data_IF_968967581629
#
_entry.id   IF_968967581629
#
_cell.length_a   1.000
_cell.length_b   1.000
_cell.length_c   1.000
_cell.angle_alpha   90.00
_cell.angle_beta   90.00
_cell.angle_gamma   90.00
#
_symmetry.space_group_name_H-M   'P 1'
#
loop_
_entity.id
_entity.type
_entity.pdbx_description
1 polymer ?
#
# COMPACT_ATOMS: atom_id res chain seq x y z
N UNK A 1 -17.34 -65.44 -24.11
CA UNK A 1 -17.51 -63.97 -23.63
C UNK A 1 -17.57 -63.27 -21.97
N UNK A 2 -18.56 -64.48 -21.56
CA UNK A 2 -18.47 -64.39 -20.12
C UNK A 2 -17.05 -64.39 -19.01
N UNK A 3 -16.50 -65.19 -19.46
CA UNK A 3 -15.02 -65.64 -18.88
C UNK A 3 -14.32 -64.10 -18.68
N UNK A 4 -14.34 -63.62 -20.01
CA UNK A 4 -12.71 -62.52 -20.07
C UNK A 4 -13.78 -60.98 -19.25
N UNK A 5 -14.79 -60.98 -18.92
CA UNK A 5 -15.65 -60.00 -18.26
C UNK A 5 -15.76 -60.19 -16.82
N UNK A 6 -15.95 -61.32 -16.64
CA UNK A 6 -15.16 -61.85 -14.89
C UNK A 6 -14.01 -61.80 -14.51
N UNK A 7 -13.33 -61.94 -15.63
CA UNK A 7 -11.51 -61.99 -14.90
C UNK A 7 -11.18 -60.78 -15.26
N UNK A 8 -11.85 -59.93 -15.90
CA UNK A 8 -11.15 -58.26 -16.12
C UNK A 8 -11.97 -57.72 -15.28
N UNK A 9 -13.22 -57.91 -14.31
CA UNK A 9 -13.70 -57.34 -12.93
C UNK A 9 -12.86 -57.72 -11.88
N UNK A 10 -12.37 -59.14 -11.96
CA UNK A 10 -11.55 -59.80 -10.41
C UNK A 10 -10.27 -58.58 -10.82
N UNK A 11 -9.70 -58.48 -11.71
CA UNK A 11 -8.39 -58.22 -12.34
C UNK A 11 -8.19 -56.57 -11.40
N UNK A 12 -10.09 -55.98 -12.02
CA UNK A 12 -9.59 -54.38 -11.66
C UNK A 12 -9.77 -54.82 -10.39
N UNK A 13 -10.64 -55.77 -9.62
CA UNK A 13 -10.95 -55.51 -7.77
C UNK A 13 -9.63 -55.61 -7.10
N UNK A 14 -8.66 -56.53 -7.64
CA UNK A 14 -7.64 -56.75 -6.77
C UNK A 14 -6.54 -55.67 -7.59
N UNK A 15 -6.35 -55.05 -8.40
CA UNK A 15 -5.93 -53.74 -8.40
C UNK A 15 -6.45 -52.43 -7.46
N UNK A 16 -7.85 -52.42 -7.12
CA UNK A 16 -8.50 -51.36 -6.55
C UNK A 16 -8.05 -51.68 -4.85
N UNK A 17 -7.44 -52.81 -4.75
CA UNK A 17 -7.47 -53.37 -2.93
C UNK A 17 -5.40 -53.19 -2.78
N UNK A 18 -5.05 -52.99 -3.83
CA UNK A 18 -3.59 -53.24 -3.87
C UNK A 18 -3.67 -51.54 -3.90
N UNK A 19 -4.10 -50.50 -4.53
CA UNK A 19 -4.34 -48.97 -4.47
C UNK A 19 -4.35 -48.37 -3.26
N UNK A 20 -5.88 -49.30 -2.82
CA UNK A 20 -6.27 -48.78 -1.13
C UNK A 20 -4.84 -49.39 -0.12
N UNK A 21 -4.70 -50.28 0.07
CA UNK A 21 -3.16 -51.00 0.30
C UNK A 21 -2.24 -49.98 0.41
N UNK A 22 -1.34 -49.52 -0.97
CA UNK A 22 -0.52 -48.86 -0.98
C UNK A 22 -0.95 -47.09 -0.28
N UNK A 23 -1.77 -46.86 -0.31
CA UNK A 23 -2.95 -45.74 0.05
C UNK A 23 -2.89 -45.59 1.30
N UNK A 24 -3.27 -46.57 2.62
CA UNK A 24 -3.20 -46.48 3.45
C UNK A 24 -1.52 -46.84 4.30
N UNK A 25 -0.64 -47.42 3.67
CA UNK A 25 0.71 -47.75 3.70
C UNK A 25 1.32 -46.27 3.59
N UNK A 26 1.04 -45.97 2.80
CA UNK A 26 1.65 -44.65 2.10
C UNK A 26 1.60 -43.35 3.20
N UNK A 27 0.21 -43.35 3.82
CA UNK A 27 -0.29 -42.29 4.97
C UNK A 27 0.70 -42.94 6.49
N UNK A 28 0.82 -44.15 6.27
CA UNK A 28 1.31 -44.67 7.61
C UNK A 28 3.26 -44.67 7.69
N UNK A 29 3.45 -44.40 6.43
CA UNK A 29 4.39 -43.92 6.40
C UNK A 29 5.18 -43.06 5.74
N UNK A 30 4.21 -41.82 5.87
CA UNK A 30 4.14 -40.50 5.46
C UNK A 30 5.11 -39.65 7.13
N UNK A 31 6.42 -39.83 6.97
CA UNK A 31 7.01 -39.64 8.36
C UNK A 31 6.35 -37.68 8.46
N UNK A 32 5.76 -37.19 9.32
CA UNK A 32 5.39 -36.22 9.30
C UNK A 32 6.65 -35.37 9.70
N UNK A 33 6.79 -34.78 8.82
CA UNK A 33 8.00 -33.51 8.32
C UNK A 33 8.61 -32.59 9.57
N UNK A 34 9.19 -33.55 10.21
CA UNK A 34 9.61 -33.79 11.37
C UNK A 34 10.73 -31.98 11.80
N UNK A 35 10.50 -30.92 11.70
CA UNK A 35 11.26 -29.89 11.86
C UNK A 35 12.28 -29.87 12.74
N UNK A 36 13.30 -30.34 13.49
CA UNK A 36 14.04 -30.60 14.60
C UNK A 36 13.38 -29.31 15.62
N UNK A 37 13.86 -28.14 15.01
CA UNK A 37 13.25 -27.12 15.77
C UNK A 37 11.95 -26.53 15.99
N UNK A 38 11.12 -27.35 15.81
CA UNK A 38 9.21 -27.22 16.22
C UNK A 38 9.22 -26.95 17.62
N UNK A 39 8.71 -25.86 17.78
CA UNK A 39 8.38 -25.60 19.56
C UNK A 39 6.90 -26.02 19.28
N UNK A 40 6.21 -25.90 20.50
CA UNK A 40 4.47 -25.77 20.38
C UNK A 40 4.29 -24.81 21.08
N UNK A 41 3.31 -23.46 20.39
CA UNK A 41 2.37 -22.45 20.70
C UNK A 41 1.97 -22.94 21.97
N UNK A 42 1.95 -21.97 22.61
CA UNK A 42 1.17 -21.83 23.63
C UNK A 42 -0.47 -21.41 23.72
N UNK A 43 -1.20 -21.15 24.36
CA UNK A 43 -2.34 -20.18 24.01
C UNK A 43 -1.96 -19.10 24.11
N UNK A 44 -1.70 -18.35 25.09
CA UNK A 44 -0.77 -16.71 24.90
C UNK A 44 -0.33 -16.23 23.56
N UNK A 45 0.31 -17.37 23.28
CA UNK A 45 1.37 -17.15 22.03
C UNK A 45 0.25 -16.69 20.86
N UNK A 46 -0.33 -17.64 20.84
CA UNK A 46 -1.24 -17.44 19.41
C UNK A 46 -2.00 -16.46 20.27
N UNK A 47 -2.84 -16.16 20.64
CA UNK A 47 -3.58 -14.56 20.73
C UNK A 47 -2.36 -13.60 21.10
N UNK A 48 -1.34 -13.47 20.95
CA UNK A 48 -0.66 -12.30 20.98
C UNK A 48 -0.21 -12.50 19.41
N UNK A 49 -0.20 -13.44 18.40
CA UNK A 49 -0.29 -13.28 17.06
C UNK A 49 -1.48 -12.90 16.37
N UNK A 50 -2.50 -13.44 16.89
CA UNK A 50 -3.57 -12.99 16.70
C UNK A 50 -4.09 -11.73 16.91
N UNK A 51 -4.12 -10.81 18.16
CA UNK A 51 -3.65 -9.51 18.41
C UNK A 51 -2.54 -8.88 17.52
N UNK A 52 -1.76 -8.61 17.52
CA UNK A 52 -0.57 -8.49 16.27
C UNK A 52 -0.82 -8.31 14.70
N UNK A 53 -1.37 -9.66 14.66
CA UNK A 53 -2.01 -9.30 13.09
C UNK A 53 -3.37 -8.85 12.85
N UNK A 54 -4.47 -8.35 13.75
CA UNK A 54 -5.55 -7.63 13.71
C UNK A 54 -5.06 -6.06 13.73
N UNK A 55 -4.32 -5.72 14.68
CA UNK A 55 -3.68 -4.21 14.67
C UNK A 55 -2.73 -4.26 13.34
N UNK A 56 -2.17 -4.86 12.62
CA UNK A 56 -1.27 -4.77 11.79
C UNK A 56 -2.40 -4.35 10.59
N UNK A 57 -4.01 -4.66 10.50
CA UNK A 57 -4.93 -4.47 9.69
C UNK A 57 -5.72 -3.35 10.24
N UNK A 58 -5.46 -2.75 11.21
CA UNK A 58 -6.29 -1.55 11.79
C UNK A 58 -7.68 -1.94 12.40
N UNK A 59 -7.92 -3.17 12.78
CA UNK A 59 -8.86 -3.57 13.61
C UNK A 59 -8.74 -3.24 15.07
N UNK A 60 -9.85 -2.22 15.02
CA UNK A 60 -9.59 -1.70 16.46
C UNK A 60 -10.36 -2.61 17.78
N UNK A 61 -10.01 -2.21 18.56
CA UNK A 61 -9.65 -3.43 19.96
C UNK A 61 -11.53 -3.54 19.94
N UNK A 62 -12.06 -2.63 20.04
CA UNK A 62 -13.91 -2.45 20.46
C UNK A 62 -14.48 -2.87 19.09
N UNK A 63 -13.92 -3.86 18.42
CA UNK A 63 -14.41 -4.22 16.60
C UNK A 63 -14.43 -5.66 17.07
N UNK A 64 -13.85 -6.05 18.33
CA UNK A 64 -13.42 -7.56 19.00
C UNK A 64 -13.93 -7.44 20.16
N UNK A 65 -14.69 -8.68 20.10
CA UNK A 65 -15.62 -8.96 21.62
C UNK A 65 -15.21 -10.67 21.79
N UNK A 66 -14.82 -11.20 23.24
CA UNK A 66 -15.04 -12.40 23.27
C UNK A 66 -16.12 -12.91 24.21
N UNK A 67 -16.47 -13.81 23.40
CA UNK A 67 -17.88 -14.33 24.29
C UNK A 67 -17.43 -15.42 24.89
N UNK A 68 -17.99 -15.94 25.82
CA UNK A 68 -17.30 -17.68 26.67
C UNK A 68 -18.13 -18.46 25.04
N UNK A 69 -17.39 -19.85 25.40
CA UNK A 69 -17.30 -20.77 24.36
C UNK A 69 -17.16 -22.13 25.19
N UNK A 70 -17.72 -22.81 25.22
CA UNK A 70 -17.67 -24.10 25.79
C UNK A 70 -17.90 -25.51 24.66
N UNK A 71 -17.33 -26.40 24.06
CA UNK A 71 -17.61 -27.52 23.72
C UNK A 71 -17.23 -28.86 24.44
N UNK A 72 -18.33 -29.58 24.40
CA UNK A 72 -18.36 -30.94 25.28
C UNK A 72 -17.03 -31.52 25.47
N UNK A 73 -16.66 -31.78 24.02
CA UNK A 73 -15.42 -32.87 23.58
C UNK A 73 -14.24 -31.74 23.19
N UNK A 74 -13.93 -30.57 23.17
CA UNK A 74 -12.75 -29.47 23.35
C UNK A 74 -12.53 -28.83 24.51
N UNK A 75 -11.27 -29.12 25.34
CA UNK A 75 -11.66 -28.85 26.84
C UNK A 75 -10.46 -27.46 26.82
N UNK A 76 -9.57 -27.43 25.71
CA UNK A 76 -8.69 -26.38 25.82
C UNK A 76 -8.79 -24.86 25.80
N UNK A 77 -9.97 -24.29 25.06
CA UNK A 77 -10.32 -22.70 25.13
C UNK A 77 -11.90 -22.62 25.70
N UNK A 78 -11.99 -21.41 26.21
CA UNK A 78 -13.00 -20.74 27.30
C UNK A 78 -14.02 -19.92 26.76
N UNK A 79 -13.53 -19.25 25.38
CA UNK A 79 -13.75 -18.08 25.12
C UNK A 79 -13.60 -18.33 23.45
N UNK A 80 -14.11 -17.59 22.49
CA UNK A 80 -14.38 -17.54 21.16
C UNK A 80 -14.27 -15.62 20.70
N UNK A 81 -13.21 -15.44 19.98
CA UNK A 81 -13.11 -14.52 19.54
C UNK A 81 -14.54 -13.94 18.35
N UNK A 82 -14.91 -12.96 18.54
CA UNK A 82 -15.78 -12.59 17.53
C UNK A 82 -15.49 -10.88 17.14
N UNK A 83 -15.09 -10.70 15.49
CA UNK A 83 -14.43 -9.79 15.06
C UNK A 83 -14.96 -9.24 13.98
N UNK A 84 -15.91 -7.64 13.92
CA UNK A 84 -16.62 -7.45 13.00
C UNK A 84 -15.88 -6.64 12.59
N UNK A 85 -15.50 -7.27 10.88
CA UNK A 85 -14.66 -6.64 10.01
C UNK A 85 -15.34 -5.96 8.81
N UNK A 86 -14.43 -5.12 8.61
CA UNK A 86 -15.09 -3.71 7.58
C UNK A 86 -15.00 -4.41 6.57
N UNK A 87 -16.47 -4.58 5.58
CA UNK A 87 -16.77 -4.66 4.07
C UNK A 87 -15.35 -4.99 2.96
N UNK A 88 -14.43 -3.86 3.32
CA UNK A 88 -13.35 -3.76 2.46
C UNK A 88 -11.89 -4.32 2.86
N UNK A 89 -12.15 -5.29 3.87
CA UNK A 89 -10.96 -6.11 4.04
C UNK A 89 -11.03 -7.69 3.65
N UNK A 90 -10.50 -7.70 3.11
CA UNK A 90 -10.45 -9.44 2.43
C UNK A 90 -9.67 -10.22 4.03
N UNK A 91 -10.90 -10.96 4.59
CA UNK A 91 -10.85 -12.33 5.42
C UNK A 91 -9.68 -13.25 4.99
N UNK A 92 -9.61 -13.56 4.20
CA UNK A 92 -8.54 -14.55 3.42
C UNK A 92 -7.42 -13.84 3.87
N UNK A 93 -7.33 -12.87 3.36
CA UNK A 93 -5.65 -12.25 3.79
C UNK A 93 -5.44 -12.19 5.32
N UNK A 94 -6.42 -11.78 6.08
CA UNK A 94 -5.81 -11.84 7.49
C UNK A 94 -5.50 -13.51 8.05
N UNK A 95 -6.69 -14.06 7.46
CA UNK A 95 -5.80 -15.91 7.97
C UNK A 95 -4.90 -16.25 7.22
N UNK A 96 -4.57 -15.64 6.00
CA UNK A 96 -3.20 -16.19 5.36
C UNK A 96 -1.95 -15.41 6.48
N UNK A 97 -2.02 -14.32 6.73
CA UNK A 97 -1.31 -13.87 7.18
C UNK A 97 -1.04 -14.63 8.96
N UNK A 98 -2.10 -14.36 9.30
CA UNK A 98 -2.21 -15.42 10.96
C UNK A 98 -1.41 -17.07 10.40
N UNK A 99 -1.55 -17.34 9.50
CA UNK A 99 -1.17 -18.93 8.69
C UNK A 99 0.19 -19.08 9.00
N UNK A 100 0.63 -17.48 7.95
CA UNK A 100 2.47 -17.48 7.75
C UNK A 100 2.74 -17.64 8.77
N UNK A 101 2.83 -16.89 9.45
CA UNK A 101 3.22 -16.56 11.06
C UNK A 101 2.93 -17.83 11.71
N UNK A 102 2.31 -18.24 12.23
CA UNK A 102 1.83 -20.05 12.45
C UNK A 102 2.67 -21.19 12.18
N UNK A 103 2.89 -21.20 11.09
CA UNK A 103 3.78 -22.12 10.33
C UNK A 103 5.48 -21.73 10.10
N UNK A 104 5.70 -20.29 10.28
CA UNK A 104 7.48 -19.88 10.06
C UNK A 104 7.58 -20.32 11.44
N UNK A 105 6.88 -20.40 12.63
CA UNK A 105 7.23 -20.85 14.13
C UNK A 105 6.86 -22.67 14.35
N UNK A 106 6.29 -22.80 13.86
CA UNK A 106 5.63 -24.80 14.12
C UNK A 106 5.01 -25.73 13.27
N UNK A 107 5.99 -26.74 12.99
CA UNK A 107 4.85 -28.14 12.52
C UNK A 107 3.64 -28.62 12.70
N UNK A 108 2.50 -28.32 13.41
CA UNK A 108 1.89 -28.97 14.08
C UNK A 108 0.24 -28.17 14.19
N UNK A 109 0.39 -27.21 13.74
CA UNK A 109 -1.07 -26.43 13.97
C UNK A 109 -1.90 -26.75 12.20
N UNK A 110 -3.45 -26.83 12.67
CA UNK A 110 -4.14 -27.28 11.56
C UNK A 110 -5.08 -26.07 11.14
N UNK A 111 -5.65 -25.14 10.49
CA UNK A 111 -6.22 -24.44 10.53
C UNK A 111 -7.22 -24.43 9.26
N UNK A 112 -8.62 -24.12 10.05
CA UNK A 112 -10.07 -25.01 9.15
C UNK A 112 -10.52 -23.28 8.83
N UNK A 113 -10.95 -23.11 7.82
CA UNK A 113 -11.80 -22.04 7.43
C UNK A 113 -13.15 -22.81 6.91
N UNK A 114 -14.07 -22.32 7.66
CA UNK A 114 -15.43 -22.50 7.16
C UNK A 114 -16.55 -21.06 7.40
N UNK A 115 -16.82 -21.32 5.31
CA UNK A 115 -17.88 -20.15 5.47
C UNK A 115 -19.18 -20.16 5.61
N UNK A 116 -19.80 -19.44 6.54
CA UNK A 116 -20.87 -19.64 6.79
C UNK A 116 -22.22 -18.60 6.25
N UNK A 117 -23.30 -18.22 5.29
CA UNK A 117 -23.89 -16.68 5.67
C UNK A 117 -22.76 -15.76 5.04
N UNK A 118 -21.56 -15.52 4.57
CA UNK A 118 -21.22 -14.62 4.28
C UNK A 118 -19.55 -14.65 5.51
N UNK A 119 -20.21 -14.96 7.00
CA UNK A 119 -19.28 -15.05 8.01
C UNK A 119 -17.96 -16.23 8.21
N UNK A 120 -17.07 -16.14 8.21
CA UNK A 120 -15.59 -16.72 8.67
C UNK A 120 -15.15 -17.59 9.75
N UNK A 121 -15.72 -18.43 9.94
CA UNK A 121 -14.75 -18.74 10.79
C UNK A 121 -13.19 -19.84 11.08
N UNK A 122 -12.30 -19.65 11.75
CA UNK A 122 -10.97 -19.64 12.16
C UNK A 122 -11.18 -20.47 13.09
N UNK A 123 -10.16 -21.74 12.76
CA UNK A 123 -10.24 -22.99 13.92
C UNK A 123 -8.88 -22.58 13.83
N UNK A 124 -7.67 -23.22 15.11
CA UNK A 124 -6.42 -23.44 15.23
C UNK A 124 -6.45 -24.24 16.05
N UNK A 125 -6.17 -25.58 15.55
CA UNK A 125 -5.18 -26.53 16.59
C UNK A 125 -3.87 -27.06 16.56
N UNK A 126 -3.61 -27.34 17.69
CA UNK A 126 -2.05 -28.11 18.05
C UNK A 126 -2.48 -29.06 19.29
N UNK A 127 -1.48 -29.93 18.70
CA UNK A 127 -1.33 -31.37 19.33
C UNK A 127 -3.02 -31.87 19.29
N UNK A 128 -4.17 -31.71 18.42
CA UNK A 128 -5.30 -31.58 18.24
C UNK A 128 -6.49 -31.46 19.49
N UNK A 129 -5.64 -30.47 20.10
CA UNK A 129 -6.37 -29.89 20.89
C UNK A 129 -7.00 -28.11 20.37
N UNK A 130 -8.33 -27.38 20.02
CA UNK A 130 -8.69 -26.27 19.87
C UNK A 130 -7.89 -25.29 20.90
N UNK A 131 -6.74 -24.72 20.26
CA UNK A 131 -6.44 -23.14 21.05
C UNK A 131 -6.62 -22.08 20.62
N UNK A 132 -7.03 -21.76 19.23
CA UNK A 132 -8.02 -20.30 19.36
C UNK A 132 -9.15 -20.60 18.44
N UNK A 133 -10.17 -19.93 18.42
CA UNK A 133 -11.40 -19.84 17.67
C UNK A 133 -11.72 -18.56 17.88
N UNK A 134 -11.78 -17.97 16.52
CA UNK A 134 -12.49 -16.59 15.76
C UNK A 134 -13.68 -16.87 15.06
N UNK A 135 -14.61 -16.11 15.20
CA UNK A 135 -15.54 -16.13 14.22
C UNK A 135 -15.42 -14.25 13.45
N UNK A 136 -15.17 -14.15 12.14
CA UNK A 136 -14.88 -13.18 11.58
C UNK A 136 -16.45 -12.66 10.58
N UNK A 137 -17.09 -11.99 11.30
CA UNK A 137 -18.85 -10.88 10.43
C UNK A 137 -18.01 -9.57 9.74
N UNK A 138 -18.35 -9.34 8.84
CA UNK A 138 -18.65 -8.58 8.04
C UNK A 138 -19.49 -7.66 8.23
N UNK A 139 -19.44 -5.85 8.38
CA UNK A 139 -20.27 -5.17 8.55
C UNK A 139 -19.71 -3.83 7.55
N UNK A 140 -21.26 -3.34 7.05
CA UNK A 140 -21.27 -2.75 6.10
C UNK A 140 -20.84 -0.64 6.73
N UNK A 141 -21.47 -1.18 8.17
CA UNK A 141 -21.78 -0.02 8.94
C UNK A 141 -20.06 0.52 9.53
N UNK A 142 -19.34 -0.35 9.48
CA UNK A 142 -17.90 -0.10 10.01
C UNK A 142 -17.12 -0.16 9.12
N UNK A 143 -16.56 1.66 9.04
CA UNK A 143 -15.74 2.04 8.28
C UNK A 143 -14.22 2.55 8.49
N UNK A 144 -13.36 2.23 7.73
CA UNK A 144 -11.95 2.38 8.64
C UNK A 144 -11.74 3.70 8.30
N UNK A 145 -10.51 4.32 9.07
CA UNK A 145 -10.25 5.80 8.74
C UNK A 145 -9.41 5.92 7.80
N UNK A 146 -9.84 6.41 6.65
CA UNK A 146 -9.17 6.25 5.22
C UNK A 146 -8.69 7.91 4.80
N UNK A 147 -7.45 7.48 5.59
CA UNK A 147 -6.63 8.84 5.22
C UNK A 147 -5.89 8.98 4.09
N UNK A 148 -6.00 9.33 3.36
CA UNK A 148 -5.18 10.04 1.55
C UNK A 148 -4.22 10.46 1.90
N UNK A 149 -3.24 9.94 1.29
CA UNK A 149 -1.57 10.67 0.78
C UNK A 149 -1.50 10.24 -0.41
N UNK A 150 -0.90 11.17 -0.89
CA UNK A 150 0.20 11.79 -2.53
C UNK A 150 1.62 11.58 -2.06
N UNK A 151 2.24 11.66 -3.36
CA UNK A 151 3.91 11.54 -3.35
C UNK A 151 3.97 12.12 -4.91
N UNK A 152 4.85 13.40 -4.30
CA UNK A 152 5.61 13.66 -5.16
C UNK A 152 7.21 13.36 -5.79
N UNK A 153 7.46 13.13 -6.49
CA UNK A 153 9.44 12.34 -6.57
C UNK A 153 9.63 13.88 -7.62
N UNK A 154 10.79 14.84 -6.26
CA UNK A 154 11.30 15.61 -7.06
C UNK A 154 12.50 14.92 -8.33
N UNK A 155 13.39 14.26 -7.99
CA UNK A 155 14.57 13.60 -8.74
C UNK A 155 13.96 13.46 -10.20
N UNK A 156 12.30 12.43 -10.01
CA UNK A 156 11.84 11.74 -11.64
C UNK A 156 12.54 12.11 -13.17
N UNK A 157 13.10 13.34 -13.34
CA UNK A 157 13.46 13.21 -14.79
C UNK A 157 15.02 13.61 -14.37
N UNK A 158 15.06 12.88 -13.76
CA UNK A 158 17.29 13.05 -13.47
C UNK A 158 17.72 11.65 -12.80
N UNK A 159 16.79 10.61 -13.06
CA UNK A 159 16.64 9.61 -12.76
C UNK A 159 17.14 8.77 -13.73
N UNK A 160 18.31 7.64 -13.59
CA UNK A 160 18.95 6.65 -14.86
C UNK A 160 17.93 6.19 -15.01
N UNK A 161 18.13 5.76 -16.20
CA UNK A 161 17.18 4.97 -17.26
C UNK A 161 16.58 3.98 -16.38
N UNK A 162 17.31 2.82 -15.58
CA UNK A 162 16.74 1.75 -14.80
C UNK A 162 16.05 2.28 -14.06
N UNK A 163 16.27 3.09 -13.01
CA UNK A 163 15.47 3.73 -11.56
C UNK A 163 14.01 4.04 -12.78
N UNK A 164 14.38 5.37 -13.52
CA UNK A 164 13.03 5.78 -14.30
C UNK A 164 12.34 4.60 -14.87
N UNK A 165 12.92 3.91 -15.55
CA UNK A 165 11.53 2.83 -15.65
C UNK A 165 11.18 2.00 -14.54
N UNK A 166 11.67 1.83 -13.57
CA UNK A 166 10.84 1.20 -12.55
C UNK A 166 9.85 2.52 -11.53
N UNK A 167 10.19 3.79 -11.80
CA UNK A 167 9.46 4.67 -11.48
C UNK A 167 8.48 4.40 -12.41
N UNK A 168 8.17 4.68 -13.57
CA UNK A 168 7.06 4.43 -14.02
C UNK A 168 6.37 3.33 -14.08
N UNK A 169 6.99 1.80 -14.00
CA UNK A 169 6.38 0.63 -13.55
C UNK A 169 5.71 0.74 -12.17
N UNK A 170 5.95 2.05 -11.63
CA UNK A 170 5.36 1.92 -9.88
C UNK A 170 3.85 1.52 -9.81
N UNK A 171 3.44 0.44 -8.95
CA UNK A 171 2.21 0.57 -8.95
C UNK A 171 1.21 1.82 -8.16
N UNK A 172 2.38 2.31 -7.57
CA UNK A 172 1.68 3.72 -6.54
C UNK A 172 1.76 4.56 -7.47
N UNK A 173 0.51 5.51 -7.21
CA UNK A 173 -0.07 6.95 -8.43
C UNK A 173 0.62 8.11 -8.16
N UNK A 174 2.22 7.94 -8.35
CA UNK A 174 3.34 8.87 -7.86
C UNK A 174 2.92 9.97 -8.87
N UNK A 175 3.83 11.22 -8.47
CA UNK A 175 3.59 12.40 -9.42
C UNK A 175 5.25 13.03 -9.64
N UNK A 176 5.75 12.95 -10.84
CA UNK A 176 6.51 13.42 -10.97
C UNK A 176 6.69 15.09 -10.86
N UNK A 177 7.86 15.69 -10.57
CA UNK A 177 8.12 16.86 -10.42
C UNK A 177 8.81 17.29 -11.60
N UNK A 178 8.74 18.42 -12.07
CA UNK A 178 9.59 18.85 -14.02
C UNK A 178 9.61 20.17 -13.60
N UNK A 179 11.06 20.59 -13.67
CA UNK A 179 11.46 21.97 -13.75
C UNK A 179 11.62 22.06 -15.03
N UNK A 180 10.27 23.46 -15.34
CA UNK A 180 10.24 23.75 -16.80
C UNK A 180 11.26 24.01 -17.87
N UNK A 181 11.41 23.10 -18.47
CA UNK A 181 12.53 22.94 -19.79
C UNK A 181 12.20 22.55 -21.21
N UNK A 182 12.73 22.90 -22.42
CA UNK A 182 12.49 22.19 -23.32
C UNK A 182 12.81 20.77 -23.64
N UNK A 183 13.51 20.39 -22.74
CA UNK A 183 14.36 19.10 -22.71
C UNK A 183 13.24 17.87 -21.57
N UNK A 184 12.55 18.64 -20.81
CA UNK A 184 11.61 17.94 -20.18
C UNK A 184 10.51 17.27 -20.94
N UNK A 185 9.77 18.37 -21.99
CA UNK A 185 8.81 17.84 -22.55
C UNK A 185 7.99 16.90 -22.98
N UNK A 186 9.01 15.74 -23.54
CA UNK A 186 9.01 14.58 -24.41
C UNK A 186 8.60 13.94 -23.22
N UNK A 187 9.45 13.95 -22.00
CA UNK A 187 9.38 12.90 -21.00
C UNK A 187 8.05 13.31 -20.19
N UNK A 188 7.90 14.67 -19.88
CA UNK A 188 6.44 15.24 -19.40
C UNK A 188 5.23 13.92 -20.19
N UNK A 189 5.23 14.44 -21.63
CA UNK A 189 4.37 13.45 -22.52
C UNK A 189 4.49 11.95 -22.13
N UNK A 190 5.07 11.34 -21.85
CA UNK A 190 5.56 9.99 -22.16
C UNK A 190 4.96 9.36 -20.66
N UNK A 191 4.67 10.48 -19.70
CA UNK A 191 4.16 9.82 -18.24
C UNK A 191 2.89 9.87 -18.21
N UNK A 192 1.99 10.14 -18.97
CA UNK A 192 0.61 10.04 -19.43
C UNK A 192 0.29 8.38 -19.45
N UNK A 193 1.41 7.72 -20.79
CA UNK A 193 1.28 6.40 -20.78
C UNK A 193 1.08 5.35 -19.80
N UNK A 194 2.20 6.18 -19.06
CA UNK A 194 2.19 5.10 -17.57
C UNK A 194 1.46 5.26 -16.36
N UNK A 195 0.44 6.05 -16.87
CA UNK A 195 -0.68 6.71 -15.55
C UNK A 195 0.15 7.14 -14.65
N UNK A 196 1.19 8.05 -15.05
CA UNK A 196 2.19 8.85 -14.13
C UNK A 196 1.50 10.54 -14.38
N UNK A 197 1.44 11.04 -13.32
CA UNK A 197 0.98 12.73 -13.17
C UNK A 197 2.38 13.40 -13.35
N UNK A 198 2.50 14.41 -13.42
CA UNK A 198 3.51 15.83 -12.90
C UNK A 198 2.64 17.11 -12.64
N UNK A 199 3.61 17.54 -11.89
CA UNK A 199 3.50 18.95 -11.73
C UNK A 199 4.65 19.98 -11.82
N UNK A 200 4.40 20.97 -12.06
CA UNK A 200 5.81 21.68 -12.15
C UNK A 200 6.10 22.85 -11.46
N UNK A 201 7.82 22.35 -10.65
CA UNK A 201 8.21 23.47 -10.28
C UNK A 201 9.21 24.83 -10.47
N UNK A 202 8.89 25.41 -10.01
CA UNK A 202 8.97 27.07 -10.54
C UNK A 202 10.41 27.26 -9.73
N UNK A 203 11.63 27.26 -10.04
CA UNK A 203 13.06 27.53 -9.25
C UNK A 203 14.16 27.41 -10.24
N UNK A 204 15.26 27.84 -9.21
CA UNK A 204 16.93 28.57 -10.31
C UNK A 204 17.05 27.68 -11.49
N UNK A 205 16.52 26.29 -11.77
CA UNK A 205 17.08 25.44 -12.81
C UNK A 205 16.57 25.49 -14.18
N UNK A 206 15.74 26.59 -14.26
CA UNK A 206 14.92 26.99 -15.58
C UNK A 206 15.73 28.36 -16.22
N UNK A 207 16.77 27.17 -17.13
CA UNK A 207 17.83 27.62 -18.06
C UNK A 207 17.17 27.33 -19.54
N UNK A 208 16.36 27.76 -19.92
CA UNK A 208 15.30 28.09 -21.35
C UNK A 208 15.41 29.36 -20.95
N UNK A 209 15.65 30.28 -22.10
CA UNK A 209 15.70 31.46 -22.07
C UNK A 209 13.68 32.19 -22.63
N UNK A 210 13.28 31.06 -23.36
CA UNK A 210 11.80 31.29 -23.22
C UNK A 210 11.08 31.15 -22.29
N UNK A 211 11.54 29.96 -21.02
CA UNK A 211 10.79 29.37 -19.68
C UNK A 211 11.46 29.93 -18.53
N UNK A 212 12.55 31.01 -18.47
CA UNK A 212 12.48 31.40 -17.31
C UNK A 212 11.69 33.15 -17.07
N UNK A 213 11.96 33.19 -16.11
CA UNK A 213 11.18 34.02 -14.97
C UNK A 213 12.39 34.73 -14.45
N UNK A 214 12.86 35.66 -15.34
CA UNK A 214 13.85 36.53 -14.51
C UNK A 214 13.58 37.86 -14.24
N UNK A 215 14.06 38.34 -13.11
CA UNK A 215 13.68 39.98 -12.56
C UNK A 215 14.15 41.20 -13.70
N UNK A 216 15.25 40.79 -14.66
CA UNK A 216 15.66 41.64 -15.44
C UNK A 216 14.49 41.49 -17.03
N UNK A 217 13.13 40.51 -17.05
CA UNK A 217 12.67 40.54 -18.04
C UNK A 217 11.66 41.50 -17.72
N UNK A 218 11.09 41.97 -18.73
CA UNK A 218 10.46 43.74 -19.12
C UNK A 218 9.00 42.39 -18.60
N UNK A 219 7.73 43.13 -18.23
CA UNK A 219 6.78 42.70 -17.63
C UNK A 219 5.76 41.78 -19.52
N UNK A 220 5.82 41.69 -20.74
CA UNK A 220 5.50 41.27 -21.30
C UNK A 220 6.18 39.91 -22.28
N UNK A 221 7.65 40.09 -21.73
CA UNK A 221 8.80 38.84 -21.84
C UNK A 221 7.90 37.55 -20.88
N UNK A 222 7.85 38.14 -19.85
CA UNK A 222 7.66 37.48 -18.22
C UNK A 222 6.03 36.76 -19.01
N UNK A 223 5.09 37.53 -19.50
CA UNK A 223 3.62 36.72 -19.47
C UNK A 223 4.08 35.99 -20.55
N UNK A 224 4.96 36.11 -21.65
CA UNK A 224 5.41 35.56 -22.82
C UNK A 224 5.80 33.84 -22.18
N UNK A 225 6.91 34.41 -21.53
CA UNK A 225 7.11 33.21 -20.87
C UNK A 225 6.41 32.19 -19.88
N UNK A 226 5.86 32.70 -19.02
CA UNK A 226 4.16 32.12 -18.62
C UNK A 226 3.28 31.06 -19.52
N UNK A 227 2.90 32.19 -20.72
CA UNK A 227 2.42 31.56 -21.51
C UNK A 227 2.78 30.27 -22.13
N UNK A 228 4.32 30.36 -22.75
CA UNK A 228 5.22 29.54 -23.24
C UNK A 228 5.33 28.02 -22.30
N UNK A 229 5.40 28.16 -20.78
CA UNK A 229 5.68 27.15 -19.76
C UNK A 229 4.14 26.69 -19.70
N UNK A 230 2.75 27.20 -19.82
CA UNK A 230 2.24 26.72 -19.76
C UNK A 230 1.17 26.04 -20.75
N UNK A 231 1.57 26.70 -22.31
CA UNK A 231 1.23 25.64 -23.48
C UNK A 231 1.95 24.26 -23.92
N UNK A 232 3.38 24.58 -22.96
CA UNK A 232 4.88 23.42 -23.31
C UNK A 232 3.98 22.26 -22.64
N UNK A 233 3.73 22.52 -21.45
CA UNK A 233 3.22 21.36 -20.27
C UNK A 233 1.38 21.83 -19.84
N UNK A 234 0.90 21.26 -20.95
CA UNK A 234 -0.94 21.21 -20.72
C UNK A 234 -1.48 20.13 -19.94
N UNK A 235 -0.90 18.96 -19.48
CA UNK A 235 -1.50 17.99 -18.93
C UNK A 235 -0.83 18.45 -17.10
N UNK A 236 -0.12 19.96 -16.51
CA UNK A 236 0.32 19.69 -15.60
C UNK A 236 -0.64 19.82 -14.52
N UNK A 237 -0.72 18.74 -13.23
CA UNK A 237 -1.23 19.16 -12.00
C UNK A 237 -1.47 20.63 -11.48
N UNK A 238 -0.14 20.66 -10.74
CA UNK A 238 -0.25 21.58 -9.72
C UNK A 238 1.41 22.47 -10.31
N UNK A 239 1.03 23.47 -9.76
CA UNK A 239 2.58 24.93 -9.57
C UNK A 239 2.83 24.82 -8.47
N UNK A 240 4.23 24.36 -8.50
CA UNK A 240 4.86 25.00 -7.19
C UNK A 240 5.81 25.72 -7.31
N UNK A 241 6.62 26.69 -6.51
CA UNK A 241 7.50 27.52 -6.23
C UNK A 241 8.57 27.01 -5.91
N UNK A 242 9.72 27.22 -5.16
CA UNK A 242 10.47 27.07 -4.42
C UNK A 242 10.93 28.34 -3.69
N UNK A 243 10.63 28.36 -2.61
CA UNK A 243 10.73 29.30 -1.61
C UNK A 243 12.45 30.28 -1.62
N UNK A 244 13.28 29.26 -1.80
CA UNK A 244 14.72 29.28 -1.94
C UNK A 244 15.07 29.79 -2.84
N UNK A 245 14.18 29.92 -4.78
CA UNK A 245 14.02 30.20 -5.39
C UNK A 245 14.40 31.79 -5.94
N UNK A 246 15.36 32.44 -6.57
CA UNK A 246 15.76 33.93 -6.46
C UNK A 246 14.09 34.46 -7.70
N UNK A 247 13.28 34.00 -8.05
CA UNK A 247 12.29 34.12 -8.54
C UNK A 247 11.14 34.53 -7.31
N UNK A 248 11.10 33.80 -5.95
CA UNK A 248 10.06 33.65 -5.10
C UNK A 248 10.88 34.68 -4.22
N UNK A 249 12.04 35.15 -3.98
CA UNK A 249 12.50 36.16 -3.31
C UNK A 249 12.70 37.70 -4.37
N UNK A 250 11.85 37.65 -5.97
CA UNK A 250 12.45 39.09 -6.28
C UNK A 250 10.53 39.63 -6.33
N UNK A 251 11.05 41.12 -6.54
CA UNK A 251 10.25 41.71 -6.45
C UNK A 251 9.15 41.65 -7.55
N UNK A 252 9.54 40.72 -8.69
CA UNK A 252 8.38 40.32 -9.93
C UNK A 252 7.40 38.87 -9.29
N UNK A 253 7.79 38.50 -8.57
CA UNK A 253 7.39 36.99 -7.92
C UNK A 253 5.35 37.70 -7.86
N UNK A 254 5.08 38.49 -7.39
CA UNK A 254 3.76 38.76 -7.23
C UNK A 254 3.40 39.54 -8.42
N UNK A 255 3.83 39.64 -9.47
CA UNK A 255 3.21 40.03 -10.65
C UNK A 255 3.39 38.42 -11.25
N UNK A 256 4.38 37.91 -11.13
CA UNK A 256 4.23 36.47 -11.92
C UNK A 256 3.60 35.71 -11.42
N UNK A 257 2.90 35.61 -10.30
CA UNK A 257 1.78 35.03 -9.64
C UNK A 257 0.46 35.22 -10.33
N UNK A 258 0.09 36.67 -10.02
CA UNK A 258 -0.75 37.69 -10.46
C UNK A 258 -1.53 36.73 -11.89
N UNK A 259 -0.09 36.88 -12.62
CA UNK A 259 -0.61 36.15 -14.81
C UNK A 259 -0.99 34.83 -14.37
N UNK A 260 -0.30 33.94 -13.21
CA UNK A 260 -0.32 32.54 -13.36
C UNK A 260 -2.24 32.37 -13.01
N UNK A 261 -2.33 33.23 -12.18
CA UNK A 261 -3.65 33.24 -11.84
C UNK A 261 -4.77 33.95 -12.62
N UNK A 262 -4.52 34.86 -13.34
CA UNK A 262 -5.06 35.28 -13.88
C UNK A 262 -5.12 33.98 -15.65
N UNK A 263 -4.79 33.40 -15.62
CA UNK A 263 -4.85 32.60 -16.52
C UNK A 263 -5.41 30.99 -15.71
N UNK A 264 -5.94 31.11 -14.83
CA UNK A 264 -6.70 30.12 -13.95
C UNK A 264 -5.70 29.41 -13.14
N UNK A 265 -4.72 29.53 -12.93
CA UNK A 265 -3.82 28.58 -12.62
C UNK A 265 -3.01 29.24 -11.00
N UNK A 266 -2.91 28.55 -9.94
CA UNK A 266 -2.43 28.56 -8.73
C UNK A 266 -1.31 28.33 -8.45
N UNK A 267 -0.45 29.25 -8.29
CA UNK A 267 1.35 28.69 -7.57
C UNK A 267 1.14 28.16 -6.25
N UNK A 268 1.58 27.36 -5.55
CA UNK A 268 1.46 26.44 -4.41
C UNK A 268 3.13 26.98 -3.99
N UNK A 269 3.57 27.20 -2.78
CA UNK A 269 4.44 26.92 -1.92
C UNK A 269 4.85 25.69 -1.77
N UNK A 270 6.35 24.77 -2.08
CA UNK A 270 6.67 23.96 -2.40
C UNK A 270 6.76 23.52 -0.64
N UNK A 271 7.16 24.03 0.37
CA UNK A 271 7.06 23.76 1.71
C UNK A 271 5.53 23.63 2.31
N UNK A 272 4.53 23.96 1.53
CA UNK A 272 3.27 23.43 1.41
C UNK A 272 2.76 21.85 2.04
N UNK A 273 3.67 21.32 0.94
CA UNK A 273 3.96 19.80 1.05
C UNK A 273 5.09 19.49 2.53
N UNK A 274 4.95 18.30 2.94
CA UNK A 274 5.92 17.57 3.81
C UNK A 274 6.77 16.97 3.24
N UNK A 275 8.23 17.54 3.32
CA UNK A 275 9.66 17.36 3.02
C UNK A 275 9.77 15.44 3.68
N UNK A 276 9.87 14.43 2.91
CA UNK A 276 10.73 13.13 3.06
C UNK A 276 12.40 13.22 3.23
N UNK A 277 12.68 14.30 2.17
CA UNK A 277 14.02 13.88 2.03
C UNK A 277 15.20 14.22 2.87
N UNK A 278 15.39 13.42 4.09
CA UNK A 278 16.45 13.47 5.17
C UNK A 278 17.78 12.66 4.58
N UNK A 279 18.95 12.96 4.77
CA UNK A 279 19.71 12.13 5.22
C UNK A 279 19.82 10.84 5.83
N UNK A 280 19.29 11.01 6.99
CA UNK A 280 19.13 10.59 8.30
C UNK A 280 17.92 9.29 7.63
N UNK A 281 17.54 8.36 7.64
CA UNK A 281 16.79 7.30 7.26
C UNK A 281 15.76 6.76 8.36
N UNK A 282 15.93 7.19 9.41
CA UNK A 282 15.55 6.80 10.96
C UNK A 282 14.55 7.57 11.03
N UNK A 283 15.04 9.34 10.95
CA UNK A 283 14.50 10.55 10.53
C UNK A 283 13.33 10.48 9.94
N UNK A 284 13.82 9.98 8.47
CA UNK A 284 12.47 9.95 7.42
C UNK A 284 11.38 8.94 8.00
N UNK A 285 11.71 7.91 8.02
CA UNK A 285 10.59 7.06 8.86
C UNK A 285 9.80 7.42 10.00
N UNK A 286 10.20 8.11 10.84
CA UNK A 286 9.79 9.07 11.74
C UNK A 286 9.19 9.82 11.36
N UNK A 287 9.01 10.62 10.73
CA UNK A 287 8.41 11.61 10.04
C UNK A 287 7.31 11.14 9.01
N UNK A 288 7.29 9.93 8.61
CA UNK A 288 6.31 9.77 7.66
C UNK A 288 5.70 9.13 8.57
N UNK A 289 5.40 8.30 9.66
CA UNK A 289 4.85 7.75 10.73
C UNK A 289 4.05 8.91 11.23
N UNK A 290 4.75 10.04 11.98
CA UNK A 290 4.12 10.71 12.35
C UNK A 290 2.80 11.36 11.85
N UNK A 291 3.23 11.86 10.27
CA UNK A 291 2.09 12.58 9.48
C UNK A 291 0.99 11.66 9.13
N UNK A 292 1.66 10.17 8.56
CA UNK A 292 0.25 8.69 8.47
C UNK A 292 -0.47 9.04 10.18
N UNK A 293 0.04 8.92 11.23
CA UNK A 293 -0.58 8.70 12.62
C UNK A 293 -1.42 9.95 12.50
N UNK A 294 -1.09 11.19 12.52
CA UNK A 294 -1.51 12.55 13.03
C UNK A 294 -3.05 12.43 12.35
N UNK A 295 -3.96 13.00 13.11
CA UNK A 295 -5.41 12.94 13.18
C UNK A 295 -6.10 14.21 12.40
N UNK A 296 -5.31 15.56 12.35
CA UNK A 296 -5.55 16.84 12.06
C UNK A 296 -6.24 17.16 11.07
N UNK A 297 -5.73 16.01 9.82
CA UNK A 297 -5.98 16.21 8.72
C UNK A 297 -5.69 14.37 7.89
N UNK A 298 -7.23 14.39 7.33
CA UNK A 298 -6.99 13.28 6.95
C UNK A 298 -6.50 12.78 4.84
N UNK A 299 -5.95 14.04 4.45
CA UNK A 299 -5.49 14.26 3.45
C UNK A 299 -3.57 15.52 3.19
N UNK A 300 -2.62 14.22 3.22
CA UNK A 300 -1.30 14.97 3.20
C UNK A 300 -0.59 14.78 2.05
N UNK A 301 0.09 15.65 1.58
CA UNK A 301 0.75 15.50 0.51
C UNK A 301 2.40 15.73 0.68
N UNK A 302 2.91 14.52 0.34
CA UNK A 302 4.71 14.26 0.84
C UNK A 302 5.56 14.85 -0.45
N UNK A 303 6.90 15.02 -0.53
CA UNK A 303 7.76 15.05 -1.67
C UNK A 303 9.20 14.25 -1.16
N UNK A 304 9.57 13.56 -2.07
CA UNK A 304 11.04 13.07 -1.91
C UNK A 304 11.83 12.51 -3.17
N UNK A 305 12.79 12.23 -2.61
CA UNK A 305 13.58 11.37 -3.97
C UNK A 305 13.02 10.38 -4.46
N UNK A 306 13.31 9.57 -5.52
CA UNK A 306 12.60 8.06 -5.89
C UNK A 306 13.42 7.23 -4.77
N UNK A 307 14.77 7.25 -4.58
CA UNK A 307 15.30 6.51 -4.09
C UNK A 307 15.35 6.00 -2.36
N UNK A 308 14.76 7.02 -1.86
CA UNK A 308 14.01 7.56 -0.62
C UNK A 308 12.20 6.97 -0.40
N UNK A 309 11.69 7.03 -1.43
CA UNK A 309 10.33 6.78 -1.60
C UNK A 309 10.59 5.09 -1.51
N UNK A 310 11.44 4.31 -2.41
CA UNK A 310 11.65 2.72 -2.32
C UNK A 310 11.92 2.49 -1.11
N UNK A 311 12.95 2.94 0.09
CA UNK A 311 13.03 2.53 1.28
C UNK A 311 11.85 2.54 2.16
N UNK A 312 10.96 3.58 1.72
CA UNK A 312 9.45 3.77 2.52
C UNK A 312 8.40 2.78 2.05
N UNK A 313 8.40 1.63 1.02
CA UNK A 313 7.57 1.05 0.47
C UNK A 313 6.89 0.18 1.73
N UNK A 314 7.82 -0.65 2.06
CA UNK A 314 7.03 -1.25 3.41
C UNK A 314 6.14 -0.70 4.26
N UNK A 315 6.84 0.36 4.80
CA UNK A 315 5.87 1.04 5.98
C UNK A 315 4.55 1.70 4.94
N UNK A 316 5.06 2.05 3.45
CA UNK A 316 3.91 2.43 2.88
C UNK A 316 2.80 1.36 3.04
N UNK A 317 3.13 0.20 2.56
CA UNK A 317 2.19 -0.84 2.42
C UNK A 317 1.86 -1.47 3.73
N UNK A 318 2.05 -1.21 4.91
CA UNK A 318 1.55 -1.34 6.26
C UNK A 318 0.62 -0.44 6.35
N UNK A 319 0.91 0.97 6.00
CA UNK A 319 0.07 1.96 5.86
C UNK A 319 -1.60 1.51 5.11
N UNK A 320 -1.24 1.22 3.92
CA UNK A 320 -2.07 0.88 3.04
C UNK A 320 -2.93 -0.66 3.79
N UNK A 321 -2.36 -1.83 4.49
CA UNK A 321 -3.40 -2.70 5.30
C UNK A 321 -3.67 -2.21 6.32
N UNK A 322 -3.56 -1.27 7.03
CA UNK A 322 -4.58 -0.31 8.01
C UNK A 322 -5.39 0.34 7.61
N UNK A 323 -5.92 0.68 5.99
CA UNK A 323 -6.65 0.68 5.34
C UNK A 323 -6.42 2.32 4.85
N UNK A 324 -5.35 2.75 4.89
CA UNK A 324 -4.73 4.14 4.43
C UNK A 324 -4.51 4.30 3.04
N UNK A 325 -5.02 5.11 1.85
CA UNK A 325 -4.66 5.07 0.34
C UNK A 325 -3.46 6.22 0.01
N UNK A 326 -3.24 5.09 -0.53
CA UNK A 326 -1.92 6.52 -1.90
C UNK A 326 -2.90 6.82 -3.11
N UNK A 327 -2.63 8.05 -3.30
CA UNK A 327 -4.19 8.55 -4.39
C UNK A 327 -3.25 10.06 -5.17
N UNK A 328 -3.59 9.65 -6.75
CA UNK A 328 -3.15 10.62 -7.51
C UNK A 328 -3.00 12.16 -6.77
N UNK A 329 -2.00 12.49 -7.01
CA UNK A 329 -2.03 13.62 -7.13
C UNK A 329 -2.90 14.92 -7.41
N UNK A 330 -3.95 14.87 -8.46
CA UNK A 330 -5.24 15.75 -9.07
C UNK A 330 -5.99 15.53 -8.18
N UNK A 331 -6.03 14.34 -7.18
CA UNK A 331 -7.26 14.01 -5.85
C UNK A 331 -6.52 14.67 -4.73
N UNK A 332 -5.27 15.14 -4.66
CA UNK A 332 -5.26 16.27 -3.26
C UNK A 332 -5.97 16.95 -2.77
N UNK A 333 -5.62 17.50 -1.74
CA UNK A 333 -6.15 18.59 -0.98
C UNK A 333 -6.05 19.67 -1.71
N UNK A 334 -4.62 20.13 -1.82
CA UNK A 334 -4.47 21.55 -2.84
C UNK A 334 -5.36 21.78 -4.00
N UNK A 335 -5.70 20.69 -5.24
CA UNK A 335 -6.65 20.54 -5.83
C UNK A 335 -8.00 21.15 -5.70
N UNK A 336 -8.27 20.54 -4.30
CA UNK A 336 -9.55 20.90 -3.80
C UNK A 336 -9.66 22.64 -2.71
N UNK A 337 -8.20 22.75 -2.62
CA UNK A 337 -8.36 24.74 -2.28
C UNK A 337 -8.49 25.85 -3.23
N UNK A 338 -8.10 24.83 -4.84
CA UNK A 338 -7.89 25.77 -6.04
C UNK A 338 -9.23 25.74 -6.67
N UNK A 339 -10.47 25.00 -6.48
CA UNK A 339 -11.71 25.05 -7.05
C UNK A 339 -12.39 25.77 -6.07
#
# INVERSE_FOLDING_TARGET
>A
MLNFKKKLVFYFSIVAIILLLINVVWDLFKKKNYNPDARELSKIELENIFWKTLDAYGIKANWVTKKKFHQADEDSISYQFIVTIPQDLPIPLIIKDINNIIRKDISASVSEEKKFFGDTELRIYSNEYLKLKALFIPDKNIVRDNKEISFLILDAMNLSDDDYKMFLFSKYPLCAVIVPDPENIPKADSLSKYSKEYSLLLNNDIDDSKMKLSQEFGKEILKKSIRTILESFPKRNLIFVDENSTLFNSPIYNYVRDVFKSNGKIIYHISECIKLDQTDEEEMFSKLKFYIEDTTTNKKLFYTSFENFRKMIPMIEQYKKKGGKIIPVSRCYLTLKGL
#
